data_IF_428751272681
#
_entry.id   IF_428751272681
#
_cell.length_a   1.000
_cell.length_b   1.000
_cell.length_c   1.000
_cell.angle_alpha   90.00
_cell.angle_beta   90.00
_cell.angle_gamma   90.00
#
_symmetry.space_group_name_H-M   'P 1'
#
loop_
_entity.id
_entity.type
_entity.pdbx_description
1 polymer ?
#
# COMPACT_ATOMS: atom_id res chain seq x y z
N UNK A 1 32.57 -22.20 47.70
CA UNK A 1 31.01 -22.36 46.77
C UNK A 1 31.64 -21.88 45.28
N UNK A 2 31.05 -23.00 44.65
CA UNK A 2 31.41 -22.05 42.90
C UNK A 2 29.79 -21.63 42.41
N UNK A 3 29.63 -20.21 42.27
CA UNK A 3 28.77 -19.63 41.54
C UNK A 3 28.71 -20.13 40.43
N UNK A 4 27.39 -20.69 40.12
CA UNK A 4 26.54 -21.11 38.76
C UNK A 4 26.59 -19.75 38.02
N UNK A 5 27.59 -19.87 37.09
CA UNK A 5 27.07 -18.73 35.99
C UNK A 5 25.71 -18.78 35.04
N UNK A 6 24.59 -18.33 35.24
CA UNK A 6 23.73 -18.29 34.40
C UNK A 6 24.35 -17.46 32.77
N UNK A 7 23.87 -18.31 32.29
CA UNK A 7 24.43 -18.41 30.87
C UNK A 7 23.33 -17.51 30.40
N UNK A 8 23.45 -15.83 30.31
CA UNK A 8 22.53 -15.11 29.64
C UNK A 8 22.11 -15.40 28.16
N UNK A 9 21.18 -15.74 27.61
CA UNK A 9 20.69 -16.40 26.21
C UNK A 9 20.40 -14.94 25.85
N UNK A 10 21.13 -14.02 24.88
CA UNK A 10 21.37 -13.44 23.93
C UNK A 10 19.92 -13.67 23.32
N UNK A 11 19.09 -12.47 23.03
CA UNK A 11 18.30 -12.54 21.71
C UNK A 11 18.87 -12.01 21.02
N UNK A 12 19.25 -13.49 19.99
CA UNK A 12 19.91 -12.46 19.11
C UNK A 12 18.91 -12.35 18.03
N UNK A 13 19.05 -11.03 17.95
CA UNK A 13 18.26 -10.23 16.71
C UNK A 13 18.50 -10.65 15.33
N UNK A 14 17.51 -12.16 15.04
CA UNK A 14 17.22 -12.82 13.94
C UNK A 14 17.07 -11.52 12.53
N UNK A 15 18.18 -11.07 11.96
CA UNK A 15 18.10 -9.82 11.00
C UNK A 15 17.01 -10.76 9.93
N UNK A 16 16.02 -10.29 9.15
CA UNK A 16 15.36 -11.10 8.87
C UNK A 16 16.44 -11.34 7.16
N UNK A 17 17.54 -11.26 6.83
CA UNK A 17 18.54 -10.98 5.46
C UNK A 17 18.98 -12.44 6.43
N UNK A 18 18.90 -13.46 5.03
CA UNK A 18 20.38 -14.68 5.36
C UNK A 18 21.69 -14.30 5.13
N UNK A 19 22.64 -15.13 5.87
CA UNK A 19 24.08 -14.75 5.79
C UNK A 19 24.98 -14.17 3.93
N UNK A 20 23.74 -14.23 2.89
CA UNK A 20 24.40 -13.34 1.99
C UNK A 20 23.82 -12.08 1.76
N UNK A 21 22.56 -11.50 2.61
CA UNK A 21 22.40 -9.97 2.48
C UNK A 21 20.46 -10.59 1.79
N UNK A 22 20.30 -11.76 1.48
CA UNK A 22 19.01 -11.99 0.72
C UNK A 22 18.11 -12.39 1.57
N UNK A 23 17.08 -11.76 1.03
CA UNK A 23 15.83 -11.91 2.17
C UNK A 23 15.32 -13.27 2.17
N UNK A 24 15.01 -13.88 3.77
CA UNK A 24 14.73 -15.31 4.21
C UNK A 24 13.63 -15.54 3.94
N UNK A 25 11.98 -15.04 3.72
CA UNK A 25 10.78 -14.63 2.82
C UNK A 25 10.59 -14.38 1.63
N UNK A 26 11.37 -14.32 0.95
CA UNK A 26 10.45 -13.44 -0.66
C UNK A 26 9.45 -14.01 -0.82
N UNK A 27 8.35 -12.96 -1.20
CA UNK A 27 7.36 -12.53 -1.66
C UNK A 27 7.24 -13.85 -3.21
N UNK A 28 6.41 -14.48 -3.63
CA UNK A 28 6.57 -14.75 -4.91
C UNK A 28 6.45 -13.17 -6.06
N UNK A 29 7.70 -13.04 -6.84
CA UNK A 29 7.21 -12.01 -7.45
C UNK A 29 5.86 -11.92 -8.32
N UNK A 30 4.89 -13.33 -8.95
CA UNK A 30 3.87 -13.09 -9.73
C UNK A 30 2.89 -12.15 -8.70
N UNK A 31 2.86 -12.63 -7.22
CA UNK A 31 1.51 -12.39 -5.96
C UNK A 31 2.17 -10.79 -6.02
N UNK A 32 3.26 -10.29 -6.10
CA UNK A 32 3.73 -8.99 -5.91
C UNK A 32 3.10 -8.10 -7.22
N UNK A 33 3.61 -8.75 -8.88
CA UNK A 33 2.83 -7.56 -9.70
C UNK A 33 1.64 -7.64 -9.90
N UNK A 34 0.99 -8.72 -8.91
CA UNK A 34 -0.96 -8.54 -9.08
C UNK A 34 -1.52 -7.66 -8.03
N UNK A 35 -0.66 -7.69 -6.84
CA UNK A 35 -0.99 -6.64 -5.95
C UNK A 35 -0.47 -5.28 -6.66
N UNK A 36 0.05 -5.35 -7.63
CA UNK A 36 0.61 -4.01 -7.92
C UNK A 36 -0.70 -3.52 -8.78
N UNK A 37 -0.77 -4.29 -9.96
CA UNK A 37 -2.13 -4.17 -11.03
C UNK A 37 -3.47 -3.33 -10.26
N UNK A 38 -3.41 -4.60 -9.32
CA UNK A 38 -4.29 -4.10 -8.39
C UNK A 38 -4.54 -2.82 -8.48
N UNK A 39 -3.73 -2.76 -7.54
CA UNK A 39 -3.34 -1.28 -6.97
C UNK A 39 -3.14 0.20 -8.13
N UNK A 40 -3.12 -0.59 -8.81
CA UNK A 40 -3.49 0.60 -9.91
C UNK A 40 -4.43 0.75 -10.53
N UNK A 41 -5.88 -0.29 -10.69
CA UNK A 41 -6.68 -0.61 -10.93
C UNK A 41 -7.76 0.27 -9.91
N UNK A 42 -7.24 0.30 -8.35
CA UNK A 42 -8.00 0.85 -7.34
C UNK A 42 -7.88 2.54 -7.52
N UNK A 43 -6.25 2.42 -7.76
CA UNK A 43 -6.10 4.23 -7.88
C UNK A 43 -7.05 4.88 -9.19
N UNK A 44 -7.59 4.18 -10.47
CA UNK A 44 -7.99 4.97 -11.35
C UNK A 44 -9.73 5.04 -11.24
N UNK A 45 -10.14 4.06 -10.09
CA UNK A 45 -11.52 3.96 -9.61
C UNK A 45 -12.24 5.63 -9.01
N UNK A 46 -12.44 6.35 -9.76
CA UNK A 46 -12.98 7.78 -9.58
C UNK A 46 -14.21 7.82 -9.38
N UNK A 47 -15.19 8.51 -8.65
CA UNK A 47 -16.95 8.59 -8.55
C UNK A 47 -16.77 10.46 -8.84
N UNK A 48 -17.02 10.34 -10.93
CA UNK A 48 -17.06 11.62 -10.97
C UNK A 48 -18.78 12.02 -10.97
N UNK A 49 -18.64 13.19 -11.01
CA UNK A 49 -20.51 13.84 -10.61
C UNK A 49 -20.57 15.02 -11.78
N UNK A 50 -21.47 14.64 -12.51
CA UNK A 50 -21.80 15.47 -13.84
C UNK A 50 -22.21 17.01 -13.31
N UNK A 51 -23.13 17.01 -12.45
CA UNK A 51 -23.23 17.91 -11.58
C UNK A 51 -22.21 18.43 -10.47
N UNK A 52 -21.65 19.20 -10.23
CA UNK A 52 -20.84 20.09 -9.28
C UNK A 52 -21.56 19.58 -8.00
N UNK A 53 -20.94 18.75 -6.89
CA UNK A 53 -21.61 18.81 -5.58
C UNK A 53 -21.08 20.12 -4.21
N UNK A 54 -21.89 20.82 -4.10
CA UNK A 54 -21.62 22.10 -3.04
C UNK A 54 -21.46 21.48 -2.00
N UNK A 55 -20.57 20.96 -1.09
CA UNK A 55 -20.94 20.98 0.60
C UNK A 55 -19.73 22.21 1.29
N UNK A 56 -20.23 22.76 2.06
CA UNK A 56 -19.38 23.91 3.06
C UNK A 56 -18.74 25.05 2.08
N UNK A 57 -19.54 25.60 1.14
CA UNK A 57 -18.95 26.56 -0.15
C UNK A 57 -17.69 26.03 -0.57
N UNK A 58 -17.44 24.71 -0.70
CA UNK A 58 -16.59 23.81 -1.77
C UNK A 58 -17.16 23.09 -2.97
N UNK A 59 -17.02 23.17 -4.21
CA UNK A 59 -17.76 22.28 -5.17
C UNK A 59 -16.18 21.08 -5.16
N UNK A 60 -17.39 20.31 -5.25
CA UNK A 60 -16.70 18.50 -5.70
C UNK A 60 -17.08 18.25 -6.52
N UNK A 61 -15.97 18.10 -7.69
CA UNK A 61 -16.21 17.29 -8.97
C UNK A 61 -15.99 16.13 -8.64
N UNK A 62 -15.35 15.52 -8.26
CA UNK A 62 -15.56 14.25 -8.17
C UNK A 62 -15.12 13.50 -6.64
N UNK A 63 -15.53 12.00 -6.30
CA UNK A 63 -14.53 11.47 -5.26
C UNK A 63 -13.41 10.51 -4.98
N UNK A 64 -12.35 10.30 -5.11
CA UNK A 64 -11.59 9.58 -5.79
C UNK A 64 -11.48 7.86 -4.89
N UNK A 65 -12.77 7.13 -4.36
CA UNK A 65 -13.12 6.07 -3.84
C UNK A 65 -12.06 4.62 -4.21
N UNK A 66 -11.53 4.79 -5.20
CA UNK A 66 -10.84 3.67 -5.13
C UNK A 66 -9.66 3.56 -4.51
N UNK A 67 -9.53 4.94 -4.30
CA UNK A 67 -7.88 5.03 -3.95
C UNK A 67 -7.90 5.54 -2.21
N UNK A 68 -9.61 5.53 -1.85
CA UNK A 68 -9.55 5.28 -0.36
C UNK A 68 -9.35 3.81 0.10
N UNK A 69 -10.19 2.67 -0.65
CA UNK A 69 -10.11 1.31 -0.43
C UNK A 69 -8.94 0.50 -0.77
N UNK A 70 -8.42 1.47 -2.20
CA UNK A 70 -6.36 1.09 -1.89
C UNK A 70 -5.56 0.97 -0.78
N UNK A 71 -5.90 2.10 -0.40
CA UNK A 71 -4.92 2.34 0.56
C UNK A 71 -5.80 1.46 1.99
N UNK A 72 -6.76 1.07 2.24
CA UNK A 72 -6.95 0.45 2.87
C UNK A 72 -6.53 -1.19 3.35
N UNK A 73 -7.45 -1.55 1.71
CA UNK A 73 -6.73 -2.72 1.41
C UNK A 73 -5.41 -3.32 1.39
N UNK A 74 -3.87 -2.38 0.91
CA UNK A 74 -2.86 -2.23 0.93
C UNK A 74 -2.56 -2.57 2.33
N UNK A 75 -2.89 -1.27 3.31
CA UNK A 75 -2.75 -1.42 4.90
C UNK A 75 -2.91 -2.99 5.71
N UNK A 76 -4.11 -3.77 5.18
CA UNK A 76 -4.82 -5.09 5.56
C UNK A 76 -3.52 -5.87 4.71
N UNK A 77 -3.36 -5.97 4.05
CA UNK A 77 -2.95 -7.24 3.23
C UNK A 77 -1.35 -7.31 3.17
N UNK A 78 -0.52 -5.91 3.05
CA UNK A 78 0.58 -5.90 2.93
C UNK A 78 1.33 -5.89 4.48
N UNK A 79 1.72 -6.99 4.49
CA UNK A 79 3.06 -6.90 6.13
C UNK A 79 4.24 -6.49 5.89
N UNK A 80 4.97 -5.94 4.93
CA UNK A 80 5.92 -5.31 4.74
C UNK A 80 5.67 -4.40 4.53
N UNK A 81 6.90 -3.15 5.60
CA UNK A 81 6.74 -2.20 5.26
C UNK A 81 7.10 -1.26 4.04
N UNK A 82 8.58 -1.92 3.21
CA UNK A 82 9.00 -1.16 2.31
C UNK A 82 8.01 -1.36 1.23
N UNK A 83 7.49 -2.25 0.90
CA UNK A 83 6.50 -2.82 -0.06
C UNK A 83 5.59 -1.77 0.08
N UNK A 84 4.67 -1.92 1.22
CA UNK A 84 3.22 -0.65 1.16
C UNK A 84 3.70 0.72 0.77
N UNK A 85 4.87 0.81 0.54
CA UNK A 85 5.21 2.15 1.00
C UNK A 85 5.08 2.47 -0.80
N UNK A 86 5.87 1.45 -1.35
CA UNK A 86 5.79 1.92 -3.03
C UNK A 86 4.21 1.82 -3.30
N UNK A 87 3.04 0.39 -2.57
CA UNK A 87 1.79 0.66 -3.79
C UNK A 87 1.18 1.90 -3.12
N UNK A 88 1.45 2.39 -1.65
CA UNK A 88 1.01 4.10 -1.78
C UNK A 88 1.24 4.80 -2.70
N UNK A 89 2.43 4.81 -2.89
CA UNK A 89 3.01 6.04 -3.90
C UNK A 89 2.68 5.45 -5.15
N UNK A 90 2.14 4.63 -5.56
CA UNK A 90 1.88 4.17 -7.05
C UNK A 90 0.04 4.27 -7.17
N UNK A 91 -0.67 3.99 -6.12
CA UNK A 91 -1.80 4.69 -5.94
C UNK A 91 -2.03 5.86 -6.00
N UNK A 92 -1.42 6.35 -4.99
CA UNK A 92 -1.37 8.26 -5.13
C UNK A 92 -0.81 9.01 -6.71
N UNK A 93 -0.46 8.40 -7.17
CA UNK A 93 0.51 8.68 -8.43
C UNK A 93 -0.83 8.66 -9.63
N UNK A 94 -1.17 7.12 -9.59
CA UNK A 94 -2.26 6.64 -10.51
C UNK A 94 -3.81 7.74 -10.40
N UNK A 95 -3.85 8.02 -9.12
CA UNK A 95 -5.12 8.41 -8.81
C UNK A 95 -5.03 10.07 -9.11
N UNK A 96 -3.80 10.56 -8.99
CA UNK A 96 -3.63 11.91 -9.60
C UNK A 96 -3.84 11.93 -11.26
N UNK A 97 -3.09 10.95 -12.03
CA UNK A 97 -2.90 10.83 -12.94
C UNK A 97 -3.98 10.91 -13.74
N UNK A 98 -5.25 9.84 -13.19
CA UNK A 98 -6.69 9.42 -13.31
C UNK A 98 -7.61 10.89 -13.22
N UNK A 99 -7.48 11.77 -12.24
CA UNK A 99 -8.25 13.07 -12.53
C UNK A 99 -7.97 13.57 -13.51
N UNK A 100 -7.31 14.04 -14.55
CA UNK A 100 -6.87 14.19 -15.97
C UNK A 100 -7.68 13.46 -16.81
N UNK A 101 -8.13 12.20 -16.90
CA UNK A 101 -8.19 11.38 -17.59
C UNK A 101 -9.90 11.29 -17.78
N UNK A 102 -10.74 11.35 -18.66
CA UNK A 102 -11.86 10.49 -18.67
C UNK A 102 -12.31 9.15 -17.64
N UNK A 103 -11.71 9.11 -17.22
CA UNK A 103 -11.36 7.12 -16.34
C UNK A 103 -12.17 7.54 -14.94
N UNK A 104 -13.10 6.80 -14.84
CA UNK A 104 -14.16 6.81 -14.00
C UNK A 104 -15.53 6.39 -14.17
N UNK A 105 -16.62 6.39 -13.37
CA UNK A 105 -17.53 6.30 -13.55
C UNK A 105 -18.21 7.66 -13.17
N UNK A 106 -19.16 8.17 -13.93
CA UNK A 106 -19.47 9.54 -14.34
C UNK A 106 -20.87 9.06 -13.27
N UNK A 107 -21.75 9.71 -11.87
CA UNK A 107 -22.80 10.05 -11.93
C UNK A 107 -23.70 11.46 -12.25
#
# INVERSE_FOLDING_TARGET
MSGQHKKRTYARNRTNLNRRGFEKNPEADSIFLLKLLLSVIAGSFWLKFFQPISFLGLSFGGFPIGTIVGILAVNRLEKRQTSRHIFYAVILIITILSYFVPAGIVL
#
